data_IF_584114522462
#
_entry.id   IF_584114522462
#
_cell.length_a   1.000
_cell.length_b   1.000
_cell.length_c   1.000
_cell.angle_alpha   90.00
_cell.angle_beta   90.00
_cell.angle_gamma   90.00
#
_symmetry.space_group_name_H-M   'P 1'
#
loop_
_entity.id
_entity.type
_entity.pdbx_description
1 polymer ?
#
# COMPACT_ATOMS: atom_id res chain seq x y z
N UNK A 1 -0.07 42.36 48.12
CA UNK A 1 0.40 40.68 47.68
C UNK A 1 -0.58 40.81 45.83
N UNK A 2 0.32 40.75 45.06
CA UNK A 2 -0.18 40.19 43.43
C UNK A 2 1.20 39.66 42.79
N UNK A 3 0.45 38.37 43.05
CA UNK A 3 1.56 37.38 42.32
C UNK A 3 0.92 37.56 40.60
N UNK A 4 2.21 38.41 39.80
CA UNK A 4 2.00 38.65 38.03
C UNK A 4 2.17 36.77 37.63
N UNK A 5 1.24 36.06 37.17
CA UNK A 5 1.29 35.19 36.84
C UNK A 5 2.21 34.99 35.30
N UNK A 6 3.45 34.39 35.47
CA UNK A 6 4.41 34.79 34.41
C UNK A 6 3.56 33.20 33.45
N UNK A 7 2.94 34.34 32.16
CA UNK A 7 2.70 33.23 30.83
C UNK A 7 4.17 32.94 30.47
N UNK A 8 3.96 31.81 30.24
CA UNK A 8 5.26 30.59 29.82
C UNK A 8 4.77 30.62 28.30
N UNK A 9 5.73 31.68 27.76
CA UNK A 9 5.42 30.92 25.76
C UNK A 9 5.65 29.98 25.78
N UNK A 10 4.85 29.33 24.75
CA UNK A 10 5.12 28.34 24.07
C UNK A 10 5.81 28.73 22.82
N UNK A 11 7.14 28.03 23.05
CA UNK A 11 8.29 28.33 22.20
C UNK A 11 7.78 27.44 20.98
N UNK A 12 7.96 28.30 19.83
CA UNK A 12 7.01 27.42 18.30
C UNK A 12 8.97 27.15 17.87
N UNK A 13 8.78 25.95 18.34
CA UNK A 13 10.43 25.36 18.04
C UNK A 13 10.21 25.60 16.07
N UNK A 14 11.00 26.14 16.02
CA UNK A 14 10.83 26.20 13.91
C UNK A 14 11.87 25.22 13.72
N UNK A 15 11.48 24.28 12.69
CA UNK A 15 12.17 22.64 12.89
C UNK A 15 13.59 23.14 11.98
N UNK A 16 14.62 22.40 12.02
CA UNK A 16 15.89 22.93 11.70
C UNK A 16 16.04 22.25 9.88
N UNK A 17 17.06 22.94 8.91
CA UNK A 17 16.96 22.84 7.66
C UNK A 17 16.93 21.24 7.68
N UNK A 18 17.92 20.51 8.04
CA UNK A 18 17.99 19.41 8.61
C UNK A 18 16.97 18.08 8.40
N UNK A 19 15.99 18.48 9.63
CA UNK A 19 14.72 18.00 9.93
C UNK A 19 14.25 17.95 8.95
N UNK A 20 13.37 19.34 8.42
CA UNK A 20 12.85 19.28 7.11
C UNK A 20 13.54 18.52 5.65
N UNK A 21 14.54 18.42 5.67
CA UNK A 21 15.34 17.76 4.42
C UNK A 21 15.20 16.14 4.50
N UNK A 22 15.39 15.78 5.63
CA UNK A 22 15.30 14.41 6.26
C UNK A 22 13.75 13.59 6.20
N UNK A 23 12.46 14.57 6.65
CA UNK A 23 11.19 14.17 6.65
C UNK A 23 10.62 14.67 4.84
N UNK A 24 11.42 15.52 3.93
CA UNK A 24 10.84 15.24 2.50
C UNK A 24 11.59 14.28 2.07
N UNK A 25 12.78 13.67 2.26
CA UNK A 25 13.32 12.56 1.99
C UNK A 25 12.35 11.22 2.13
N UNK A 26 12.27 11.41 3.51
CA UNK A 26 11.42 10.16 3.95
C UNK A 26 10.10 9.79 3.14
N UNK A 27 9.03 11.48 2.92
CA UNK A 27 7.99 11.02 1.95
C UNK A 27 8.10 10.69 0.61
N UNK A 28 9.17 11.14 0.31
CA UNK A 28 9.87 10.81 -1.47
C UNK A 28 9.69 8.69 -1.24
N UNK A 29 10.15 8.25 -0.27
CA UNK A 29 10.10 6.90 -0.33
C UNK A 29 8.77 6.45 0.07
N UNK A 30 8.06 7.15 0.70
CA UNK A 30 6.84 6.46 1.27
C UNK A 30 5.96 6.75 -0.01
N UNK A 31 5.52 7.70 -1.19
CA UNK A 31 4.57 8.54 -1.82
C UNK A 31 4.21 7.41 -2.29
N UNK A 32 5.05 7.07 -3.12
CA UNK A 32 5.11 6.09 -4.50
C UNK A 32 3.63 5.00 -3.91
N UNK A 33 4.05 4.35 -3.18
CA UNK A 33 3.13 3.03 -2.29
C UNK A 33 1.96 3.66 -1.82
N UNK A 34 2.06 4.90 -1.55
CA UNK A 34 0.79 5.50 -0.80
C UNK A 34 -0.41 5.81 -1.67
N UNK A 35 0.24 6.43 -3.37
CA UNK A 35 -0.25 7.00 -4.16
C UNK A 35 -1.17 5.53 -4.51
N UNK A 36 -0.07 5.10 -5.48
CA UNK A 36 -0.58 3.44 -5.69
C UNK A 36 -2.00 2.84 -4.84
N UNK A 37 -2.11 2.60 -3.54
CA UNK A 37 -2.92 2.26 -2.82
C UNK A 37 -4.68 3.53 -2.79
N UNK A 38 -4.03 4.89 -2.70
CA UNK A 38 -5.12 5.74 -3.14
C UNK A 38 -5.57 5.42 -4.29
N UNK A 39 -5.09 5.50 -5.23
CA UNK A 39 -5.88 4.90 -6.81
C UNK A 39 -6.74 3.72 -6.77
N UNK A 40 -6.16 2.32 -6.24
CA UNK A 40 -6.04 1.18 -6.43
C UNK A 40 -7.30 0.76 -5.76
N UNK A 41 -7.71 1.70 -4.33
CA UNK A 41 -8.84 1.67 -3.37
C UNK A 41 -10.05 2.60 -4.17
N UNK A 42 -10.33 3.22 -5.86
CA UNK A 42 -11.21 3.87 -6.05
C UNK A 42 -11.33 2.82 -6.98
N UNK A 43 -12.98 2.73 -7.53
CA UNK A 43 -13.52 1.70 -8.55
C UNK A 43 -12.49 2.13 -9.98
N UNK A 44 -12.78 0.97 -10.78
CA UNK A 44 -11.93 1.01 -11.89
C UNK A 44 -12.21 2.12 -12.52
N UNK A 45 -13.78 2.42 -13.06
CA UNK A 45 -14.37 3.26 -13.79
C UNK A 45 -14.41 4.76 -13.21
N UNK A 46 -13.83 4.95 -12.04
CA UNK A 46 -13.36 6.32 -11.64
C UNK A 46 -12.30 7.08 -11.95
N UNK A 47 -11.04 5.99 -12.32
CA UNK A 47 -9.84 6.20 -12.50
C UNK A 47 -9.23 7.18 -14.03
N UNK A 48 -8.68 8.33 -13.86
CA UNK A 48 -7.95 9.32 -14.49
C UNK A 48 -6.92 8.83 -15.71
N UNK A 49 -6.44 8.88 -16.19
CA UNK A 49 -5.57 8.70 -17.47
C UNK A 49 -4.19 8.79 -16.80
N UNK A 50 -3.94 9.48 -15.88
CA UNK A 50 -2.71 9.68 -15.47
C UNK A 50 -2.48 9.04 -13.79
N UNK A 51 -3.62 8.33 -13.40
CA UNK A 51 -3.67 7.94 -12.08
C UNK A 51 -3.28 6.19 -12.59
N UNK A 52 -4.24 5.73 -14.16
CA UNK A 52 -3.78 4.85 -14.82
C UNK A 52 -2.36 4.45 -15.03
N UNK A 53 -1.40 5.27 -15.60
CA UNK A 53 -0.55 5.50 -15.45
C UNK A 53 0.55 5.23 -14.54
N UNK A 54 0.42 5.80 -13.01
CA UNK A 54 1.11 5.73 -12.54
C UNK A 54 0.71 3.86 -11.35
N UNK A 55 -0.59 3.20 -11.72
CA UNK A 55 -0.74 2.23 -11.55
C UNK A 55 -0.02 1.02 -12.17
N UNK A 56 -0.02 2.05 -13.19
CA UNK A 56 1.14 0.60 -14.59
C UNK A 56 2.34 0.86 -14.34
N UNK A 57 2.93 1.99 -14.03
CA UNK A 57 4.22 2.33 -12.98
C UNK A 57 4.83 1.60 -11.93
N UNK A 58 3.98 1.31 -11.07
CA UNK A 58 4.09 0.38 -9.87
C UNK A 58 4.01 -0.88 -10.60
N UNK A 59 3.28 -1.44 -11.23
CA UNK A 59 3.24 -2.56 -11.73
C UNK A 59 4.29 -3.18 -12.38
N UNK A 60 4.78 -2.47 -13.00
CA UNK A 60 5.99 -2.83 -13.13
C UNK A 60 7.41 -3.17 -12.20
N UNK A 61 7.55 -2.89 -11.07
CA UNK A 61 8.20 -3.02 -10.18
C UNK A 61 7.90 -3.92 -9.03
N UNK A 62 6.14 -5.29 -9.35
CA UNK A 62 5.86 -6.18 -8.62
C UNK A 62 6.75 -7.63 -9.08
N UNK A 63 7.47 -7.84 -8.70
CA UNK A 63 8.46 -8.70 -8.97
C UNK A 63 7.34 -10.49 -9.30
N UNK A 64 6.38 -10.21 -8.70
CA UNK A 64 4.97 -11.50 -9.17
C UNK A 64 4.84 -11.29 -10.90
N UNK A 65 4.79 -10.14 -11.22
CA UNK A 65 4.24 -9.44 -12.24
C UNK A 65 5.43 -9.23 -13.42
N UNK A 66 6.28 -9.75 -12.98
CA UNK A 66 7.77 -9.70 -13.94
C UNK A 66 8.00 -10.30 -15.14
N UNK A 67 7.17 -11.61 -15.24
CA UNK A 67 7.28 -12.53 -16.40
C UNK A 67 6.12 -12.18 -17.58
N UNK A 68 4.97 -10.94 -16.63
CA UNK A 68 3.82 -10.32 -17.91
C UNK A 68 4.20 -9.30 -18.61
N UNK A 69 3.79 -9.56 -20.21
CA UNK A 69 4.50 -8.82 -21.02
C UNK A 69 3.93 -7.04 -20.42
N UNK A 70 4.63 -6.12 -20.74
CA UNK A 70 3.83 -4.43 -20.76
C UNK A 70 2.55 -4.28 -20.81
N UNK A 71 1.88 -4.97 -22.24
CA UNK A 71 0.73 -4.44 -22.38
C UNK A 71 -0.31 -5.33 -21.43
N UNK A 72 -0.48 -6.76 -21.28
CA UNK A 72 -1.31 -7.22 -19.84
C UNK A 72 -0.77 -6.34 -18.51
N UNK A 73 0.39 -5.82 -18.38
CA UNK A 73 0.35 -5.23 -17.23
C UNK A 73 -0.35 -3.63 -17.13
N UNK A 74 -0.29 -2.83 -18.43
CA UNK A 74 -1.39 -1.56 -18.59
C UNK A 74 -2.92 -2.25 -18.48
N UNK A 75 -3.55 -3.25 -19.07
CA UNK A 75 -4.93 -4.01 -18.84
C UNK A 75 -5.03 -3.97 -17.23
N UNK A 76 -4.01 -4.66 -16.88
CA UNK A 76 -3.85 -4.85 -15.58
C UNK A 76 -4.44 -3.71 -14.37
N UNK A 77 -3.81 -2.34 -14.85
CA UNK A 77 -3.77 -1.13 -14.31
C UNK A 77 -5.40 -0.57 -14.03
N UNK A 78 -6.12 -1.26 -15.51
CA UNK A 78 -7.32 -1.08 -15.55
C UNK A 78 -8.34 -1.16 -14.63
N UNK A 79 -8.21 -2.74 -14.31
CA UNK A 79 -8.80 -3.53 -13.34
C UNK A 79 -8.20 -4.00 -12.00
N UNK A 80 -7.49 -4.02 -11.69
CA UNK A 80 -6.68 -4.25 -10.25
C UNK A 80 -7.71 -3.63 -9.08
N UNK A 81 -7.76 -4.17 -8.11
CA UNK A 81 -8.02 -3.50 -7.09
C UNK A 81 -7.90 -3.60 -5.98
N UNK A 82 -7.68 -3.25 -4.80
CA UNK A 82 -7.04 -3.42 -3.47
C UNK A 82 -7.94 -3.57 -2.19
N UNK A 83 -7.48 -4.59 -1.69
CA UNK A 83 -8.06 -5.09 -0.33
C UNK A 83 -7.16 -5.07 1.08
N UNK A 84 -7.26 -4.92 2.10
CA UNK A 84 -6.91 -4.75 3.51
C UNK A 84 -7.67 -5.31 4.30
N UNK A 85 -6.70 -6.37 5.26
CA UNK A 85 -7.29 -7.15 6.33
C UNK A 85 -6.37 -6.52 7.32
N UNK A 86 -7.00 -6.33 8.59
CA UNK A 86 -6.19 -5.44 9.66
C UNK A 86 -6.08 -6.42 11.09
N UNK A 87 -6.53 -7.81 10.52
CA UNK A 87 -6.74 -8.49 11.54
C UNK A 87 -5.89 -9.35 11.21
N UNK A 88 -5.00 -10.73 12.00
CA UNK A 88 -4.54 -11.81 11.97
C UNK A 88 -5.72 -12.79 11.93
N UNK A 89 -5.87 -14.14 11.09
CA UNK A 89 -6.48 -15.36 11.04
C UNK A 89 -8.17 -14.72 10.46
N UNK A 90 -7.99 -13.64 9.20
CA UNK A 90 -8.82 -13.30 8.57
C UNK A 90 -8.77 -14.39 7.32
N UNK A 91 -9.68 -15.42 6.95
CA UNK A 91 -9.98 -16.60 5.82
C UNK A 91 -10.35 -15.89 4.53
N UNK A 92 -9.01 -15.81 3.59
CA UNK A 92 -9.63 -14.56 2.09
C UNK A 92 -10.44 -15.70 1.68
N UNK A 93 -10.03 -17.38 1.56
CA UNK A 93 -11.40 -18.07 0.77
C UNK A 93 -11.12 -19.38 1.13
N UNK A 94 -11.87 -20.54 1.45
CA UNK A 94 -11.85 -21.88 1.46
C UNK A 94 -11.63 -23.08 0.66
N UNK A 95 -11.17 -24.01 1.19
CA UNK A 95 -11.30 -25.20 0.11
C UNK A 95 -12.66 -25.47 -0.77
N UNK A 96 -12.68 -25.48 -1.66
CA UNK A 96 -14.16 -25.78 -2.57
C UNK A 96 -14.62 -24.51 -3.12
N UNK A 97 -14.47 -23.28 -2.53
CA UNK A 97 -14.86 -22.07 -3.08
C UNK A 97 -14.31 -21.84 -4.47
N UNK A 98 -15.77 -21.17 -5.11
CA UNK A 98 -15.55 -20.90 -6.71
C UNK A 98 -14.10 -19.62 -6.66
N UNK A 99 -13.32 -20.28 -7.57
CA UNK A 99 -12.18 -19.24 -7.67
C UNK A 99 -11.90 -18.11 -8.95
N UNK A 100 -12.78 -17.08 -8.28
CA UNK A 100 -12.89 -15.35 -9.22
C UNK A 100 -12.20 -14.50 -9.34
N UNK A 101 -10.93 -14.68 -8.23
CA UNK A 101 -9.57 -13.90 -8.40
C UNK A 101 -8.51 -14.40 -8.34
N UNK A 102 -7.17 -13.80 -8.22
CA UNK A 102 -6.31 -13.94 -8.26
C UNK A 102 -5.45 -13.08 -7.24
N UNK A 103 -4.33 -13.07 -6.26
CA UNK A 103 -4.17 -12.29 -5.14
C UNK A 103 -2.54 -12.21 -5.61
N UNK A 104 -2.08 -10.74 -4.99
CA UNK A 104 -0.79 -10.54 -4.78
C UNK A 104 -0.68 -10.01 -3.21
N UNK A 105 0.20 -10.58 -2.10
CA UNK A 105 0.71 -10.17 -1.16
C UNK A 105 1.55 -8.95 -1.46
N UNK A 106 0.76 -7.73 -1.22
CA UNK A 106 1.69 -6.54 -1.41
C UNK A 106 2.61 -6.22 0.43
N UNK A 107 1.91 -6.81 1.46
CA UNK A 107 2.70 -6.70 3.01
C UNK A 107 1.86 -7.80 3.83
N UNK A 108 2.77 -8.17 4.33
CA UNK A 108 2.34 -9.10 5.57
C UNK A 108 2.43 -10.70 5.02
N UNK A 109 2.41 -11.78 5.62
CA UNK A 109 1.87 -12.74 5.24
C UNK A 109 0.59 -14.16 5.34
N UNK A 110 0.46 -14.88 4.51
CA UNK A 110 -0.79 -16.04 4.56
C UNK A 110 -0.21 -17.56 4.67
N UNK A 111 -1.31 -18.01 5.67
CA UNK A 111 -1.23 -19.10 6.01
C UNK A 111 -2.39 -19.94 4.83
N UNK A 112 -1.40 -21.00 4.09
CA UNK A 112 -2.30 -22.19 3.28
C UNK A 112 -2.24 -23.49 3.72
N UNK A 113 -3.52 -23.19 4.06
CA UNK A 113 -3.59 -24.55 5.22
C UNK A 113 -5.02 -25.56 4.25
N UNK A 114 -4.49 -26.77 3.72
CA UNK A 114 -4.99 -27.73 2.58
C UNK A 114 -5.03 -28.80 4.67
N UNK A 115 -6.16 -29.52 4.10
CA UNK A 115 -6.64 -30.75 4.69
C UNK A 115 -5.07 -31.98 4.87
N UNK A 116 -4.62 -31.40 5.88
CA UNK A 116 -2.87 -32.53 5.82
C UNK A 116 -1.71 -31.51 5.73
N UNK A 117 -1.68 -30.65 5.17
CA UNK A 117 -0.75 -30.03 4.87
C UNK A 117 -0.26 -27.98 5.28
N UNK A 118 0.22 -27.51 6.50
CA UNK A 118 0.45 -26.24 6.73
C UNK A 118 1.22 -25.38 5.01
N UNK A 119 1.11 -24.70 5.01
CA UNK A 119 2.86 -23.96 3.96
C UNK A 119 2.35 -22.38 4.45
N UNK A 120 3.53 -21.96 5.16
CA UNK A 120 3.62 -20.04 4.61
C UNK A 120 3.66 -20.21 3.89
N UNK A 121 3.71 -18.59 3.05
CA UNK A 121 4.28 -18.05 1.95
C UNK A 121 4.42 -16.64 2.71
N UNK A 122 5.67 -16.31 2.46
CA UNK A 122 6.40 -14.91 2.73
C UNK A 122 6.90 -14.26 1.08
N UNK A 123 6.20 -13.31 0.93
CA UNK A 123 6.76 -12.64 -0.23
C UNK A 123 7.67 -11.45 0.12
N UNK A 124 9.19 -11.56 0.26
CA UNK A 124 10.66 -11.00 0.69
C UNK A 124 10.40 -10.68 -0.96
#
# INVERSE_FOLDING_TARGET
STTSATFSEEHEVVPHVTEIAAAIFYLSTVGPDSLFRMIVCKPSSERTLQELEHVYGELLHLKALTHLSTMVKRELAAVVFFEQHQHAGHVLFRQGDKGNCWYIVLKGSVDIIIEGKVSVVDIG
#
